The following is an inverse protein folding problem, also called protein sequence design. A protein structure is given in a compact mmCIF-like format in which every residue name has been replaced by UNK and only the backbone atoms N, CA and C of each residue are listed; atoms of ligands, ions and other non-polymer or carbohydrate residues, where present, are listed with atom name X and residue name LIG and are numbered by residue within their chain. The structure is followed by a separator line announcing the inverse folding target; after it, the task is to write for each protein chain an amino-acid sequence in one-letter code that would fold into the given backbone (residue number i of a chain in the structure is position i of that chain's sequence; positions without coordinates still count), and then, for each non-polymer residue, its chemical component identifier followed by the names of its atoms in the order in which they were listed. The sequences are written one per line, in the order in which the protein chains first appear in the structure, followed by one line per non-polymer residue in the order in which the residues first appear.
data_IF_821844173814
#
_entry.id   IF_821844173814
#
_cell.length_a   1.000
_cell.length_b   1.000
_cell.length_c   1.000
_cell.angle_alpha   90.00
_cell.angle_beta   90.00
_cell.angle_gamma   90.00
#
_symmetry.space_group_name_H-M   'P 1'
#
loop_
_entity.id
_entity.type
_entity.pdbx_description
1 polymer ?
#
# COMPACT_ATOMS: atom_id res chain seq x y z
N UNK A 1 24.17 14.24 20.97
CA UNK A 1 23.12 13.29 20.25
C UNK A 1 23.30 13.13 19.04
N UNK A 2 23.89 11.84 18.49
CA UNK A 2 24.39 11.74 17.15
C UNK A 2 23.25 11.70 16.38
N UNK A 3 22.65 12.78 14.95
CA UNK A 3 21.76 12.90 13.65
C UNK A 3 22.47 11.13 12.94
N UNK A 4 21.65 10.84 13.37
CA UNK A 4 21.54 9.36 12.19
C UNK A 4 21.51 9.83 10.80
N UNK A 5 22.56 9.40 10.10
CA UNK A 5 22.30 10.32 8.44
C UNK A 5 21.21 9.87 7.84
N UNK A 6 20.23 10.99 7.41
CA UNK A 6 19.06 10.53 6.63
C UNK A 6 19.30 9.95 5.32
N UNK A 7 19.04 8.62 5.28
CA UNK A 7 19.54 7.88 4.34
C UNK A 7 18.63 8.17 3.26
N UNK A 8 19.39 8.30 2.20
CA UNK A 8 18.29 8.99 0.94
C UNK A 8 17.26 8.56 0.62
N UNK A 9 16.13 9.40 0.58
CA UNK A 9 14.51 8.57 0.33
C UNK A 9 14.43 7.92 -0.52
N UNK A 10 15.40 7.68 -2.32
CA UNK A 10 14.97 6.94 -2.40
C UNK A 10 15.11 5.49 -2.27
N UNK A 11 16.86 5.30 -1.31
CA UNK A 11 16.86 4.00 -0.96
C UNK A 11 16.15 3.82 0.03
N UNK A 12 15.04 4.00 1.00
CA UNK A 12 14.59 3.70 1.95
C UNK A 12 13.19 3.41 1.03
N UNK A 13 12.32 3.93 0.01
CA UNK A 13 11.46 3.43 -0.99
C UNK A 13 12.07 2.56 -1.74
N UNK A 14 13.01 2.29 -1.90
CA UNK A 14 13.45 0.95 -2.56
C UNK A 14 13.04 -0.42 -2.30
N UNK A 15 13.81 -0.35 -0.95
CA UNK A 15 13.82 -1.18 0.38
C UNK A 15 12.51 -2.03 0.59
N UNK A 16 11.71 -0.57 0.85
CA UNK A 16 10.26 -1.21 1.24
C UNK A 16 9.27 -1.63 -0.35
N UNK A 17 9.38 -1.70 -1.22
CA UNK A 17 8.74 -2.24 -1.89
C UNK A 17 9.74 -3.31 -2.62
N UNK A 18 10.81 -3.56 -2.58
CA UNK A 18 11.14 -5.18 -1.89
C UNK A 18 10.81 -5.55 -0.77
N UNK A 19 10.73 -5.39 0.16
CA UNK A 19 10.20 -6.45 1.37
C UNK A 19 8.58 -6.38 0.91
N UNK A 20 7.97 -5.32 0.45
CA UNK A 20 6.41 -5.71 0.18
C UNK A 20 6.39 -6.82 -1.31
N UNK A 21 7.39 -7.18 -2.14
CA UNK A 21 7.26 -7.86 -2.99
C UNK A 21 8.03 -9.18 -2.45
N UNK A 22 8.58 -9.02 -1.47
CA UNK A 22 9.18 -10.49 -0.77
C UNK A 22 7.79 -11.08 0.52
N UNK A 23 7.05 -10.65 1.24
CA UNK A 23 6.26 -10.10 1.88
C UNK A 23 5.20 -11.05 1.16
N UNK A 24 4.63 -10.62 -0.33
CA UNK A 24 3.69 -10.76 -1.45
C UNK A 24 3.88 -12.66 -1.64
N UNK A 25 5.14 -12.85 -2.31
CA UNK A 25 6.07 -14.03 -2.58
C UNK A 25 5.51 -15.13 -1.17
N UNK A 26 6.30 -14.97 -0.05
CA UNK A 26 5.86 -15.64 1.09
C UNK A 26 4.67 -15.86 1.28
N UNK A 27 3.60 -15.16 1.45
CA UNK A 27 1.93 -15.25 1.18
C UNK A 27 1.31 -16.35 0.40
N UNK A 28 2.33 -15.92 -1.14
CA UNK A 28 1.62 -17.13 -2.11
C UNK A 28 2.07 -18.38 -1.58
N UNK A 29 3.67 -18.53 -1.12
CA UNK A 29 4.07 -19.40 -1.14
C UNK A 29 4.06 -20.74 -0.06
N UNK A 30 2.88 -20.00 1.19
CA UNK A 30 3.18 -21.05 2.25
C UNK A 30 1.70 -21.00 2.63
N UNK A 31 0.61 -22.08 2.82
CA UNK A 31 -0.84 -22.45 3.14
C UNK A 31 -0.71 -22.62 4.16
N UNK A 32 0.35 -22.83 4.88
CA UNK A 32 -0.13 -23.25 6.61
C UNK A 32 0.48 -21.98 7.44
N UNK A 33 1.05 -21.06 7.09
CA UNK A 33 0.89 -19.51 8.00
C UNK A 33 -0.03 -18.79 6.95
N UNK A 34 -0.96 -19.08 6.33
CA UNK A 34 -1.86 -18.29 5.67
C UNK A 34 -2.40 -16.87 6.38
N UNK A 35 -2.37 -16.82 7.16
CA UNK A 35 -2.76 -15.77 7.89
C UNK A 35 -1.98 -14.83 8.76
N UNK A 36 -0.74 -15.65 9.23
CA UNK A 36 0.14 -14.78 9.66
C UNK A 36 0.71 -14.10 8.26
N UNK A 37 1.25 -14.47 7.64
CA UNK A 37 1.79 -14.20 6.62
C UNK A 37 0.76 -13.03 5.37
N UNK A 38 -0.31 -13.10 5.38
CA UNK A 38 -1.50 -12.21 5.21
C UNK A 38 -1.22 -11.25 6.35
N UNK A 39 -1.28 -11.23 7.56
CA UNK A 39 -1.39 -10.00 8.21
C UNK A 39 0.05 -9.21 8.33
N UNK A 40 1.49 -9.67 7.97
CA UNK A 40 2.65 -9.54 7.39
C UNK A 40 2.67 -8.77 6.39
N UNK A 41 2.12 -9.06 5.09
CA UNK A 41 1.95 -8.46 4.04
C UNK A 41 0.67 -7.11 4.10
N UNK A 42 0.11 -7.49 4.51
CA UNK A 42 -1.14 -5.98 4.50
C UNK A 42 -0.23 -5.16 5.39
N UNK A 43 0.59 -5.48 6.71
CA UNK A 43 1.48 -4.29 7.16
C UNK A 43 2.27 -3.52 6.09
N UNK A 44 3.48 -4.48 5.60
CA UNK A 44 4.68 -3.89 4.91
C UNK A 44 3.87 -2.85 3.20
N UNK A 45 2.47 -3.59 3.20
CA UNK A 45 1.83 -3.25 1.93
C UNK A 45 1.22 -1.59 2.45
N UNK A 46 0.69 -1.54 3.64
CA UNK A 46 0.31 0.25 4.09
C UNK A 46 1.44 0.82 4.54
N UNK A 47 2.59 0.12 4.97
CA UNK A 47 4.10 1.17 5.14
C UNK A 47 4.79 1.46 3.48
N UNK A 48 4.68 0.56 2.64
CA UNK A 48 5.27 0.94 1.97
C UNK A 48 4.30 2.00 0.80
N UNK A 49 3.05 1.98 0.65
CA UNK A 49 1.75 2.72 0.39
C UNK A 49 2.37 4.63 1.09
N UNK A 50 2.87 4.35 2.61
CA UNK A 50 3.03 5.89 3.30
C UNK A 50 4.13 5.67 2.74
N UNK A 51 5.20 5.35 2.78
CA UNK A 51 6.51 5.81 2.09
C UNK A 51 6.84 6.36 1.15
N UNK A 52 5.81 5.45 -0.58
CA UNK A 52 6.17 6.19 -1.52
C UNK A 52 4.94 7.68 -1.42
N UNK A 53 4.26 7.68 -1.10
CA UNK A 53 3.33 8.36 -0.80
C UNK A 53 4.01 9.90 0.01
N UNK A 54 4.86 9.44 0.72
CA UNK A 54 5.81 11.09 1.53
C UNK A 54 6.78 11.02 0.37
N UNK A 55 7.10 9.96 0.12
CA UNK A 55 8.44 10.27 -1.01
C UNK A 55 8.06 11.44 -2.39
N UNK A 56 7.18 10.79 -2.97
CA UNK A 56 6.31 11.79 -3.82
C UNK A 56 6.03 12.93 -3.78
N UNK A 57 5.08 13.42 -2.50
CA UNK A 57 4.87 14.78 -1.65
C UNK A 57 6.15 15.08 -0.95
N UNK A 58 7.41 14.82 -0.72
CA UNK A 58 8.87 15.55 -0.94
C UNK A 58 9.56 15.89 -2.41
N UNK A 59 9.02 14.98 -2.56
CA UNK A 59 9.45 15.19 -4.55
C UNK A 59 9.39 16.44 -4.84
N UNK A 60 7.75 16.53 -5.12
CA UNK A 60 7.12 17.81 -5.22
C UNK A 60 7.43 18.97 -4.64
N UNK A 61 7.03 18.90 -3.23
CA UNK A 61 7.74 19.77 -2.47
C UNK A 61 9.09 20.77 -2.88
N UNK A 62 10.48 19.58 -3.14
CA UNK A 62 11.75 19.85 -3.55
C UNK A 62 11.44 20.78 -5.01
N UNK A 63 10.66 20.39 -5.62
CA UNK A 63 10.83 20.59 -6.93
C UNK A 63 10.32 22.15 -7.07
N UNK A 64 8.82 22.36 -6.61
CA UNK A 64 8.12 23.84 -5.97
C UNK A 64 9.40 24.66 -5.93
N UNK A 65 10.17 24.29 -4.61
CA UNK A 65 11.17 25.23 -4.05
C UNK A 65 12.03 25.50 -4.87
N UNK A 66 12.69 24.61 -5.95
CA UNK A 66 13.57 24.72 -7.12
C UNK A 66 13.23 25.45 -7.83
N UNK A 67 11.85 26.30 -8.23
CA UNK A 67 11.42 26.89 -9.36
C UNK A 67 11.40 28.12 -8.96
N UNK A 68 12.42 29.14 -9.81
CA UNK A 68 12.19 30.57 -9.45
C UNK A 68 12.58 31.12 -10.90
N UNK A 69 12.69 32.86 -10.39
CA UNK A 69 12.49 33.66 -11.79
C UNK A 69 13.62 32.99 -13.00
N UNK A 70 14.20 32.59 -13.09
CA UNK A 70 14.98 31.68 -14.11
C UNK A 70 14.82 30.73 -14.96
N UNK A 71 13.82 29.93 -14.25
CA UNK A 71 13.33 29.16 -14.85
C UNK A 71 12.24 28.68 -16.18
N UNK A 72 12.70 28.39 -16.76
CA UNK A 72 12.01 28.76 -18.39
C UNK A 72 10.57 27.91 -18.40
N UNK A 73 10.05 28.29 -19.17
CA UNK A 73 8.66 27.85 -18.84
C UNK A 73 8.44 26.41 -20.08
N UNK A 74 9.69 25.91 -20.76
CA UNK A 74 9.77 24.97 -20.98
C UNK A 74 10.41 23.75 -19.58
N UNK A 75 11.40 24.39 -19.27
CA UNK A 75 11.57 23.19 -18.08
C UNK A 75 10.58 23.13 -16.94
N UNK A 76 9.83 23.88 -16.63
CA UNK A 76 8.56 23.95 -15.94
C UNK A 76 7.61 22.89 -16.73
N UNK A 77 7.01 23.19 -17.49
CA UNK A 77 6.21 21.48 -18.28
C UNK A 77 6.64 20.87 -18.45
N UNK A 78 7.56 20.79 -18.47
CA UNK A 78 8.40 19.17 -18.50
C UNK A 78 8.72 18.42 -17.60
N UNK A 79 9.25 19.19 -16.49
CA UNK A 79 9.08 18.88 -14.96
C UNK A 79 7.80 18.35 -14.37
N UNK A 80 6.76 19.50 -14.49
CA UNK A 80 5.48 18.98 -14.25
C UNK A 80 4.53 17.51 -14.85
N UNK A 81 4.98 17.36 -16.26
CA UNK A 81 4.69 16.32 -17.29
C UNK A 81 5.45 14.84 -16.74
N UNK A 82 6.79 15.25 -15.90
CA UNK A 82 7.43 13.88 -15.23
C UNK A 82 6.32 13.56 -14.13
N UNK A 83 5.74 14.19 -13.26
CA UNK A 83 5.12 14.12 -11.98
C UNK A 83 3.58 13.91 -12.82
N UNK A 84 2.97 13.94 -13.82
CA UNK A 84 1.58 13.72 -14.42
C UNK A 84 2.01 12.29 -14.36
N UNK A 85 0.97 11.54 -13.46
CA UNK A 85 0.37 10.12 -13.51
C UNK A 85 -0.12 9.82 -15.15
N UNK A 86 0.46 8.66 -15.45
CA UNK A 86 -0.42 7.80 -16.59
C UNK A 86 -1.69 8.07 -16.54
N UNK A 87 -2.70 8.69 -17.28
CA UNK A 87 -3.60 8.14 -17.31
C UNK A 87 -4.95 7.39 -17.01
N UNK A 88 -5.41 7.25 -15.70
CA UNK A 88 -6.39 5.83 -15.63
C UNK A 88 -6.26 5.50 -16.79
N UNK A 89 -6.28 3.95 -16.83
CA UNK A 89 -6.83 2.98 -18.32
C UNK A 89 -8.23 2.86 -18.07
N UNK A 90 -9.36 3.32 -19.07
CA UNK A 90 -10.62 3.05 -18.80
C UNK A 90 -10.74 1.51 -18.79
N UNK A 91 -11.60 1.43 -17.62
CA UNK A 91 -12.02 0.05 -17.37
C UNK A 91 -13.39 -0.19 -18.19
N UNK A 92 -13.11 -0.79 -19.64
CA UNK A 92 -14.01 -0.92 -20.89
C UNK A 92 -15.65 -2.40 -20.03
N UNK A 93 -15.25 -3.27 -18.59
CA UNK A 93 -16.03 -3.91 -18.49
C UNK A 93 -15.54 -4.64 -17.06
N UNK A 94 -15.87 -5.94 -16.73
CA UNK A 94 -16.03 -6.93 -16.05
C UNK A 94 -16.31 -7.99 -15.89
N UNK A 95 -14.85 -8.37 -16.01
CA UNK A 95 -15.56 -10.40 -16.44
C UNK A 95 -15.83 -11.03 -15.07
N UNK A 96 -16.99 -11.77 -15.29
CA UNK A 96 -17.70 -12.39 -14.12
C UNK A 96 -18.41 -13.50 -14.47
N UNK A 97 -18.64 -14.71 -13.68
CA UNK A 97 -19.53 -15.68 -13.93
C UNK A 97 -19.36 -16.44 -15.36
N UNK A 98 -18.01 -16.12 -16.32
CA UNK A 98 -18.09 -16.79 -16.99
C UNK A 98 -17.99 -15.39 -18.64
N UNK A 99 -18.77 -14.48 -18.47
CA UNK A 99 -19.03 -13.66 -19.29
C UNK A 99 -18.61 -12.25 -19.49
N UNK A 100 -18.07 -11.68 -20.05
CA UNK A 100 -17.49 -9.97 -20.02
C UNK A 100 -19.06 -8.94 -20.18
N UNK A 101 -18.95 -8.33 -19.01
CA UNK A 101 -20.16 -8.09 -18.92
C UNK A 101 -19.51 -5.98 -19.04
N UNK A 102 -19.86 -5.30 -20.14
CA UNK A 102 -19.73 -4.29 -19.94
C UNK A 102 -20.79 -2.83 -19.59
N UNK A 103 -21.93 -4.02 -19.55
CA UNK A 103 -23.22 -2.64 -18.92
C UNK A 103 -22.70 -2.15 -17.71
N UNK A 104 -22.90 -0.79 -17.39
CA UNK A 104 -22.99 0.06 -16.88
C UNK A 104 -24.15 0.17 -15.35
N UNK A 105 -25.16 -0.59 -15.40
CA UNK A 105 -26.06 -0.64 -14.87
C UNK A 105 -25.81 -2.09 -14.06
N UNK A 106 -25.09 -2.93 -14.55
CA UNK A 106 -25.14 -4.53 -13.87
C UNK A 106 -23.63 -4.07 -13.01
N UNK A 107 -22.39 -3.81 -13.51
CA UNK A 107 -21.51 -3.58 -12.63
C UNK A 107 -21.34 -3.53 -11.32
N UNK A 108 -21.92 -2.55 -11.44
CA UNK A 108 -22.41 -1.82 -9.57
C UNK A 108 -23.02 -3.28 -8.73
N UNK A 109 -23.83 -4.31 -9.88
CA UNK A 109 -24.52 -4.71 -8.69
C UNK A 109 -23.40 -6.37 -8.36
N UNK A 110 -22.96 -6.41 -9.39
CA UNK A 110 -21.89 -7.45 -9.59
C UNK A 110 -20.75 -7.21 -8.43
N UNK A 111 -20.05 -5.99 -8.35
CA UNK A 111 -19.58 -5.69 -7.89
C UNK A 111 -20.05 -5.48 -5.70
N UNK A 112 -20.90 -5.15 -5.86
CA UNK A 112 -21.78 -4.58 -4.44
C UNK A 112 -22.04 -6.56 -4.17
N UNK A 113 -22.52 -7.34 -4.80
CA UNK A 113 -22.40 -8.30 -4.27
C UNK A 113 -20.85 -9.35 -3.54
N UNK A 114 -19.81 -9.00 -4.34
CA UNK A 114 -18.42 -9.86 -4.34
C UNK A 114 -17.85 -8.89 -2.88
N UNK A 115 -18.17 -7.45 -3.11
CA UNK A 115 -18.16 -6.90 -1.53
C UNK A 115 -19.15 -7.12 -0.27
N UNK A 116 -20.03 -7.54 -0.49
CA UNK A 116 -20.99 -7.94 0.38
C UNK A 116 -20.16 -9.50 0.77
N UNK A 117 -19.72 -10.11 0.29
CA UNK A 117 -19.27 -11.74 0.26
C UNK A 117 -17.73 -11.56 1.43
N UNK A 118 -17.10 -10.30 0.75
CA UNK A 118 -15.67 -10.48 1.39
C UNK A 118 -15.34 -9.95 2.24
N UNK A 119 -16.39 -9.05 2.50
CA UNK A 119 -16.39 -8.04 3.89
C UNK A 119 -17.43 -8.10 5.24
N UNK A 120 -18.19 -9.22 4.92
CA UNK A 120 -18.91 -10.20 5.88
C UNK A 120 -17.88 -10.51 6.84
N UNK A 121 -18.65 -10.41 8.28
CA UNK A 121 -17.88 -10.00 9.58
C UNK A 121 -17.52 -11.63 9.86
N UNK A 122 -18.53 -12.48 9.25
CA UNK A 122 -18.44 -14.34 9.32
C UNK A 122 -17.16 -14.46 8.73
N UNK A 123 -16.09 -14.08 8.12
CA UNK A 123 -14.85 -14.67 7.34
C UNK A 123 -13.46 -13.82 8.48
N UNK A 124 -14.03 -13.30 9.61
CA UNK A 124 -12.67 -13.02 10.80
C UNK A 124 -13.16 -14.02 11.94
N UNK A 125 -12.31 -15.45 11.91
CA UNK A 125 -12.79 -16.19 13.19
C UNK A 125 -11.79 -15.44 14.05
N UNK A 126 -12.67 -15.11 14.81
CA UNK A 126 -12.71 -14.63 16.74
C UNK A 126 -12.11 -15.65 17.25
N UNK A 127 -10.99 -16.34 17.30
CA UNK A 127 -10.27 -17.43 18.22
C UNK A 127 -8.77 -17.20 18.18
N UNK A 128 -8.44 -16.41 19.07
CA UNK A 128 -7.18 -16.20 19.47
C UNK A 128 -7.71 -15.57 21.38
N UNK A 129 -7.63 -15.98 21.77
CA UNK A 129 -7.89 -15.83 23.50
C UNK A 129 -6.01 -14.94 24.03
N UNK A 130 -6.59 -13.95 23.83
CA UNK A 130 -5.29 -13.12 24.24
C UNK A 130 -4.64 -13.66 25.67
N UNK A 131 -3.72 -14.45 25.96
CA UNK A 131 -2.96 -14.68 26.98
C UNK A 131 -2.67 -13.66 27.51
N UNK A 132 -2.84 -13.07 28.71
CA UNK A 132 -2.29 -12.08 28.78
C UNK A 132 -0.82 -12.16 29.51
N UNK A 133 -0.15 -11.44 29.29
CA UNK A 133 1.04 -11.18 29.87
C UNK A 133 1.49 -11.49 31.41
N UNK A 134 1.75 -13.32 31.97
CA UNK A 134 1.80 -13.53 32.92
C UNK A 134 3.08 -12.73 33.53
N UNK A 135 2.97 -10.93 34.22
CA UNK A 135 4.26 -10.49 34.79
C UNK A 135 4.20 -10.97 35.96
N UNK A 136 5.74 -11.98 35.83
CA UNK A 136 6.23 -12.53 37.89
C UNK A 136 6.50 -11.26 38.40
N UNK A 137 5.63 -10.54 39.23
CA UNK A 137 6.56 -9.84 40.63
C UNK A 137 6.37 -10.59 41.34
N UNK A 138 7.88 -10.75 41.69
CA UNK A 138 8.22 -11.29 42.67
C UNK A 138 8.31 -10.20 43.94
N UNK A 139 7.52 -10.24 44.81
CA UNK A 139 7.75 -9.45 46.29
C UNK A 139 9.10 -9.46 46.87
N UNK A 140 9.66 -8.33 47.22
CA UNK A 140 10.55 -8.32 48.64
C UNK A 140 9.94 -7.54 49.58
N UNK A 141 9.70 -8.63 50.40
CA UNK A 141 10.00 -8.33 51.95
C UNK A 141 11.35 -7.63 52.12
#
# INVERSE_FOLDING_TARGET
MDIAPIAPHHSLQSQVIRERKQALSRFRSSPTLLLTNLIAFKHIRALARRTITNGKLLSWSTFAKSLNYSSSSTDFSNRVGKFKSRSSNSIAGLYSEGAWNSNPSVIPNILAKHFASVSGNDNHSTSQPFSGFAGSTSNPF
#
